data_IF_216042773431
#
_entry.id   IF_216042773431
#
_cell.length_a   1.000
_cell.length_b   1.000
_cell.length_c   1.000
_cell.angle_alpha   90.00
_cell.angle_beta   90.00
_cell.angle_gamma   90.00
#
_symmetry.space_group_name_H-M   'P 1'
#
loop_
_entity.id
_entity.type
_entity.pdbx_description
1 polymer ?
#
# COMPACT_ATOMS: atom_id res chain seq x y z
N UNK A 1 -30.55 -7.16 -31.20
CA UNK A 1 -30.22 -7.49 -29.84
C UNK A 1 -29.20 -7.85 -29.72
N UNK A 2 -28.21 -9.16 -30.80
CA UNK A 2 -27.11 -9.60 -30.85
C UNK A 2 -26.56 -8.56 -30.82
N UNK A 3 -26.48 -7.38 -31.52
CA UNK A 3 -25.73 -6.33 -31.94
C UNK A 3 -25.64 -5.48 -30.93
N UNK A 4 -26.34 -5.25 -29.73
CA UNK A 4 -26.58 -4.43 -28.60
C UNK A 4 -25.52 -5.14 -27.25
N UNK A 5 -25.68 -6.30 -27.47
CA UNK A 5 -24.86 -7.40 -26.54
C UNK A 5 -23.64 -7.39 -26.82
N UNK A 6 -23.01 -7.60 -28.46
CA UNK A 6 -21.78 -7.59 -28.38
C UNK A 6 -20.50 -6.00 -28.11
N UNK A 7 -21.86 -5.01 -28.39
CA UNK A 7 -21.25 -3.44 -28.33
C UNK A 7 -21.01 -3.39 -26.79
N UNK A 8 -21.87 -3.88 -25.63
CA UNK A 8 -22.16 -3.66 -24.65
C UNK A 8 -20.69 -4.66 -23.63
N UNK A 9 -20.85 -5.90 -24.44
CA UNK A 9 -19.41 -6.43 -24.13
C UNK A 9 -18.26 -6.04 -24.23
N UNK A 10 -17.71 -5.27 -25.98
CA UNK A 10 -16.94 -4.75 -25.96
C UNK A 10 -16.37 -3.16 -25.27
N UNK A 11 -17.81 -2.74 -24.44
CA UNK A 11 -17.72 -1.82 -23.72
C UNK A 11 -17.24 -2.17 -22.43
N UNK A 12 -17.77 -3.11 -21.61
CA UNK A 12 -17.33 -3.70 -20.48
C UNK A 12 -15.97 -4.27 -20.18
N UNK A 13 -15.27 -4.55 -21.52
CA UNK A 13 -13.77 -5.25 -21.77
C UNK A 13 -13.04 -3.75 -21.59
N UNK A 14 -13.07 -2.95 -22.20
CA UNK A 14 -12.47 -1.47 -22.45
C UNK A 14 -12.48 -1.04 -21.07
N UNK A 15 -13.50 -1.21 -20.51
CA UNK A 15 -13.85 -0.27 -19.01
C UNK A 15 -12.69 -0.82 -18.25
N UNK A 16 -13.06 -2.23 -18.16
CA UNK A 16 -12.01 -2.82 -17.32
C UNK A 16 -11.14 -3.08 -16.90
N UNK A 17 -10.42 -3.08 -18.28
CA UNK A 17 -9.23 -2.77 -18.91
C UNK A 17 -8.11 -1.20 -18.47
N UNK A 18 -9.13 -0.32 -18.57
CA UNK A 18 -9.02 0.85 -17.70
C UNK A 18 -8.99 0.90 -16.73
N UNK A 19 -9.60 0.49 -15.97
CA UNK A 19 -9.71 0.67 -14.28
C UNK A 19 -8.55 -0.37 -13.60
N UNK A 20 -8.21 -1.59 -14.31
CA UNK A 20 -7.49 -2.05 -14.16
C UNK A 20 -6.23 -1.68 -13.96
N UNK A 21 -5.69 -0.89 -15.12
CA UNK A 21 -4.33 -0.57 -15.48
C UNK A 21 -4.07 0.90 -14.96
N UNK A 22 -5.43 1.59 -14.91
CA UNK A 22 -5.22 3.15 -14.65
C UNK A 22 -5.90 3.68 -13.14
N UNK A 23 -6.37 3.32 -12.52
CA UNK A 23 -7.08 2.90 -11.04
C UNK A 23 -7.31 1.85 -10.38
N UNK A 24 -6.09 0.98 -10.11
CA UNK A 24 -5.82 0.03 -9.32
C UNK A 24 -5.88 0.29 -7.69
N UNK A 25 -5.06 1.80 -7.35
CA UNK A 25 -5.40 1.80 -5.88
C UNK A 25 -6.66 2.70 -6.01
N UNK A 26 -8.08 2.59 -6.48
CA UNK A 26 -9.14 2.77 -6.42
C UNK A 26 -10.18 1.60 -5.97
N UNK A 27 -9.06 0.25 -6.65
CA UNK A 27 -9.85 -0.98 -6.30
C UNK A 27 -9.26 -1.74 -5.07
N UNK A 28 -8.39 -1.51 -4.83
CA UNK A 28 -7.49 -1.75 -3.55
C UNK A 28 -8.72 -0.95 -2.08
N UNK A 29 -8.81 0.29 -2.66
CA UNK A 29 -9.74 1.48 -1.80
C UNK A 29 -10.91 1.02 -1.60
N UNK A 30 -11.86 0.26 -2.61
CA UNK A 30 -13.25 -0.60 -2.65
C UNK A 30 -13.11 -1.90 -2.08
N UNK A 31 -12.13 -2.26 -1.89
CA UNK A 31 -11.70 -3.91 -1.20
C UNK A 31 -11.72 -3.65 0.49
N UNK A 32 -10.85 -2.73 0.91
CA UNK A 32 -10.45 -2.11 1.79
C UNK A 32 -11.72 -1.42 3.02
N UNK A 33 -12.66 -0.91 1.81
CA UNK A 33 -13.86 -0.03 2.01
C UNK A 33 -15.06 -0.99 2.51
N UNK A 34 -15.62 -1.74 1.61
CA UNK A 34 -16.48 -2.34 1.10
C UNK A 34 -16.38 -4.15 1.81
N UNK A 35 -15.51 -4.49 1.76
CA UNK A 35 -15.38 -5.84 2.02
C UNK A 35 -14.26 -6.46 3.70
N UNK A 36 -14.05 -4.79 3.93
CA UNK A 36 -13.57 -4.74 5.46
C UNK A 36 -11.86 -5.28 4.93
N UNK A 37 -11.40 -5.90 3.97
CA UNK A 37 -9.59 -6.54 3.77
C UNK A 37 -9.06 -5.45 3.94
N UNK A 38 -8.03 -5.98 4.89
CA UNK A 38 -6.30 -5.31 5.39
C UNK A 38 -5.91 -4.71 4.24
N UNK A 39 -5.12 -3.72 4.25
CA UNK A 39 -4.54 -3.32 3.13
C UNK A 39 -3.67 -4.20 2.01
N UNK A 40 -3.16 -5.32 2.97
CA UNK A 40 -1.61 -6.17 2.34
C UNK A 40 -2.67 -7.21 1.25
N UNK A 41 -4.24 -7.27 1.97
CA UNK A 41 -4.84 -8.33 0.91
C UNK A 41 -5.16 -7.77 0.24
N UNK A 42 -5.60 -6.33 0.05
CA UNK A 42 -6.65 -6.14 -1.37
C UNK A 42 -5.74 -5.43 -2.34
N UNK A 43 -4.15 -5.04 -1.74
CA UNK A 43 -3.02 -4.72 -3.08
C UNK A 43 -3.20 -5.54 -3.97
N UNK A 44 -3.89 -6.94 -4.03
CA UNK A 44 -3.66 -7.74 -5.14
C UNK A 44 -4.98 -7.63 -5.68
N UNK A 45 -5.70 -6.28 -5.90
CA UNK A 45 -7.13 -6.02 -6.29
C UNK A 45 -7.18 -6.53 -7.80
N UNK A 46 -8.03 -6.92 -8.76
CA UNK A 46 -8.01 -7.27 -10.16
C UNK A 46 -9.68 -6.94 -10.12
N UNK A 47 -10.06 -6.09 -11.16
CA UNK A 47 -11.65 -5.99 -11.36
C UNK A 47 -11.97 -7.24 -12.29
N UNK A 48 -12.61 -8.16 -12.19
CA UNK A 48 -13.00 -9.69 -13.35
C UNK A 48 -14.44 -9.25 -14.30
N UNK A 49 -15.69 -8.69 -13.13
CA UNK A 49 -16.73 -8.95 -13.72
C UNK A 49 -17.25 -7.21 -13.54
N UNK A 50 -17.95 -6.49 -14.55
CA UNK A 50 -18.95 -5.61 -14.40
C UNK A 50 -20.19 -5.34 -14.74
N UNK A 51 -21.23 -5.63 -14.28
CA UNK A 51 -22.35 -5.80 -14.36
C UNK A 51 -23.38 -4.03 -14.28
N UNK A 52 -24.64 -3.90 -14.43
CA UNK A 52 -25.23 -2.64 -14.12
C UNK A 52 -25.24 -2.56 -12.45
N UNK A 53 -25.55 -3.44 -11.44
CA UNK A 53 -25.45 -3.19 -9.87
C UNK A 53 -24.62 -3.97 -9.50
N UNK A 54 -23.57 -4.66 -9.90
CA UNK A 54 -22.29 -5.04 -9.31
C UNK A 54 -20.88 -4.66 -10.28
N UNK A 55 -20.07 -4.28 -9.07
CA UNK A 55 -18.53 -4.73 -9.84
C UNK A 55 -18.10 -6.09 -8.70
N UNK A 56 -17.46 -6.99 -9.65
CA UNK A 56 -17.11 -8.26 -9.54
C UNK A 56 -15.21 -8.03 -8.99
N UNK A 57 -14.87 -8.02 -7.93
CA UNK A 57 -13.31 -7.86 -8.36
C UNK A 57 -12.10 -9.04 -7.46
N UNK A 58 -11.43 -9.57 -7.43
CA UNK A 58 -10.33 -10.87 -6.90
C UNK A 58 -9.64 -9.77 -6.04
N UNK A 59 -9.25 -10.79 -4.88
CA UNK A 59 -7.55 -10.44 -4.49
C UNK A 59 -7.07 -11.84 -3.49
N UNK A 60 -6.09 -11.51 -3.73
CA UNK A 60 -4.86 -12.17 -3.24
C UNK A 60 -4.96 -13.18 -5.19
N UNK A 61 -3.81 -14.35 -4.67
CA UNK A 61 -2.89 -14.56 -5.94
C UNK A 61 -2.46 -16.04 -5.50
N UNK A 62 -2.94 -16.70 -6.71
CA UNK A 62 -3.20 -18.42 -6.51
C UNK A 62 -4.32 -19.10 -5.72
N UNK A 63 -3.78 -20.16 -4.86
CA UNK A 63 -5.11 -20.72 -4.29
C UNK A 63 -5.50 -19.91 -3.24
N UNK A 64 -5.29 -18.63 -2.45
CA UNK A 64 -5.61 -17.49 -1.94
C UNK A 64 -6.09 -16.66 -2.56
N UNK A 65 -6.88 -16.74 -3.83
CA UNK A 65 -7.28 -15.79 -4.35
C UNK A 65 -8.88 -15.86 -4.02
N UNK A 66 -9.87 -14.90 -3.27
CA UNK A 66 -10.75 -15.05 -3.42
C UNK A 66 -11.48 -13.52 -4.48
N UNK A 67 -12.93 -13.81 -4.70
CA UNK A 67 -13.88 -13.12 -5.23
C UNK A 67 -14.90 -12.65 -4.52
N UNK A 68 -14.94 -11.26 -4.45
CA UNK A 68 -15.54 -10.11 -3.72
C UNK A 68 -16.75 -9.63 -4.86
N UNK A 69 -17.90 -9.60 -4.48
CA UNK A 69 -18.90 -8.68 -5.44
C UNK A 69 -19.59 -7.15 -5.00
N UNK A 70 -19.20 -6.18 -5.22
CA UNK A 70 -19.49 -5.15 -4.79
C UNK A 70 -20.57 -4.80 -5.32
N UNK A 71 -21.66 -4.77 -4.91
CA UNK A 71 -23.07 -3.75 -5.16
C UNK A 71 -22.99 -2.29 -5.35
N UNK A 72 -23.52 -1.29 -6.58
CA UNK A 72 -23.54 -0.59 -7.31
C UNK A 72 -24.92 0.43 -6.84
N UNK A 73 -24.78 1.33 -5.91
CA UNK A 73 -25.91 2.05 -5.17
C UNK A 73 -26.22 3.22 -5.31
N UNK A 74 -26.60 3.94 -6.23
CA UNK A 74 -27.69 3.49 -6.61
C UNK A 74 -27.28 2.14 -8.07
N UNK A 75 -27.20 0.90 -8.72
CA UNK A 75 -27.62 0.41 -9.96
C UNK A 75 -27.29 1.72 -11.13
N UNK A 76 -26.59 1.08 -12.00
CA UNK A 76 -26.45 1.94 -13.30
C UNK A 76 -27.70 1.34 -14.36
N UNK A 77 -28.13 2.07 -15.13
CA UNK A 77 -28.97 2.04 -16.40
C UNK A 77 -28.34 2.09 -17.79
N UNK A 78 -26.96 2.42 -17.53
CA UNK A 78 -26.09 1.88 -18.65
C UNK A 78 -24.92 1.80 -18.55
N UNK A 79 -23.72 1.24 -18.85
CA UNK A 79 -22.30 1.18 -18.68
C UNK A 79 -21.69 2.36 -18.92
N UNK A 80 -22.91 3.38 -19.62
CA UNK A 80 -22.19 5.13 -19.68
C UNK A 80 -22.18 5.16 -18.58
N UNK A 81 -22.93 5.19 -17.45
CA UNK A 81 -22.47 5.78 -16.35
C UNK A 81 -21.63 5.17 -15.09
N UNK A 82 -20.97 4.30 -15.67
CA UNK A 82 -19.71 3.62 -14.58
C UNK A 82 -18.69 4.40 -14.07
N UNK A 83 -18.12 5.72 -14.93
CA UNK A 83 -17.04 6.61 -14.69
C UNK A 83 -17.68 7.17 -13.22
N UNK A 84 -19.10 7.57 -13.33
CA UNK A 84 -19.85 8.15 -12.56
C UNK A 84 -20.02 7.58 -11.27
N UNK A 85 -20.46 6.17 -11.23
CA UNK A 85 -20.34 5.52 -10.01
C UNK A 85 -19.35 5.16 -9.21
N UNK A 86 -18.03 4.72 -9.71
CA UNK A 86 -16.54 4.52 -9.12
C UNK A 86 -15.98 5.46 -8.88
N UNK A 87 -16.28 6.91 -9.45
CA UNK A 87 -15.91 8.18 -8.68
C UNK A 87 -16.89 8.90 -7.65
N UNK A 88 -17.70 8.20 -7.48
CA UNK A 88 -18.75 8.72 -6.16
C UNK A 88 -17.99 7.50 -5.29
N UNK A 89 -18.39 6.25 -5.33
CA UNK A 89 -17.73 5.18 -4.73
C UNK A 89 -16.04 5.43 -3.85
N UNK A 90 -15.25 5.89 -5.40
CA UNK A 90 -13.72 6.07 -4.60
C UNK A 90 -13.90 7.17 -3.68
N UNK A 91 -14.87 8.09 -3.61
CA UNK A 91 -14.89 9.61 -2.74
C UNK A 91 -15.49 8.65 -1.57
N UNK A 92 -16.40 8.37 -1.75
CA UNK A 92 -16.95 6.96 -0.38
C UNK A 92 -15.59 6.45 0.02
N UNK A 93 -14.58 5.83 -0.25
CA UNK A 93 -13.84 4.88 0.12
C UNK A 93 -12.64 5.79 0.77
N UNK A 94 -12.81 7.06 0.26
CA UNK A 94 -11.38 7.75 0.60
C UNK A 94 -11.76 8.23 1.74
N UNK A 95 -13.08 8.68 1.95
CA UNK A 95 -13.22 9.07 3.25
C UNK A 95 -13.84 8.29 4.12
N UNK A 96 -14.06 7.24 4.30
CA UNK A 96 -14.39 5.92 4.92
C UNK A 96 -13.08 5.75 5.88
N UNK A 97 -11.86 5.51 5.00
CA UNK A 97 -10.23 4.88 5.23
C UNK A 97 -9.51 5.91 5.32
N UNK A 98 -10.01 7.78 6.03
CA UNK A 98 -9.57 8.53 6.40
C UNK A 98 -8.11 8.99 5.38
N UNK A 99 -8.36 8.84 4.01
CA UNK A 99 -7.11 8.97 3.07
C UNK A 99 -7.44 10.15 2.44
N UNK A 100 -6.28 11.16 2.08
CA UNK A 100 -6.48 12.62 1.09
C UNK A 100 -6.88 11.76 -0.22
N UNK A 101 -6.80 12.58 -1.05
CA UNK A 101 -6.84 13.06 -2.58
C UNK A 101 -5.70 12.84 -2.86
N UNK A 102 -4.50 13.25 -2.32
CA UNK A 102 -3.48 13.61 -2.53
C UNK A 102 -2.63 12.06 -2.52
N UNK A 103 -1.81 11.56 -4.03
CA UNK A 103 -0.96 10.55 -3.52
C UNK A 103 0.45 10.81 -3.87
N UNK A 104 1.41 10.43 -2.74
CA UNK A 104 2.83 10.80 -2.63
C UNK A 104 2.87 9.57 -3.48
N UNK A 105 3.68 10.23 -4.99
CA UNK A 105 4.10 9.07 -6.01
C UNK A 105 5.48 9.08 -5.61
N UNK A 106 6.83 9.50 -4.97
CA UNK A 106 7.61 9.80 -4.79
C UNK A 106 8.28 10.00 -3.66
N UNK A 107 8.98 9.21 -2.66
CA UNK A 107 9.59 8.86 -1.75
C UNK A 107 10.89 9.79 -1.70
N UNK A 108 11.07 11.36 -1.16
CA UNK A 108 12.03 12.11 -1.59
C UNK A 108 13.14 11.55 -0.64
N UNK A 109 14.41 11.06 -0.43
CA UNK A 109 14.96 10.51 0.56
C UNK A 109 15.78 11.58 1.14
N UNK A 110 16.28 11.46 2.84
CA UNK A 110 16.54 13.03 3.37
C UNK A 110 18.22 13.56 2.62
N UNK A 111 18.81 14.33 1.95
CA UNK A 111 19.58 14.65 1.15
C UNK A 111 20.60 15.86 1.92
N UNK A 112 21.63 15.92 1.62
CA UNK A 112 22.32 16.63 2.39
C UNK A 112 22.41 16.93 3.90
N UNK A 113 22.67 17.80 4.56
CA UNK A 113 23.10 17.76 6.21
C UNK A 113 21.63 16.65 6.89
N UNK A 114 20.51 16.52 6.12
CA UNK A 114 19.85 15.59 6.71
C UNK A 114 19.73 14.08 6.70
N UNK A 115 20.92 13.63 5.40
CA UNK A 115 20.95 12.49 4.88
C UNK A 115 22.07 12.12 6.18
N UNK A 116 23.24 12.86 5.67
CA UNK A 116 24.36 12.63 7.03
C UNK A 116 23.52 12.30 8.33
N UNK A 117 22.73 13.18 8.92
CA UNK A 117 22.17 13.34 10.11
C UNK A 117 21.31 11.82 10.21
N UNK A 118 20.46 11.36 9.38
CA UNK A 118 19.66 10.32 9.08
C UNK A 118 20.64 8.70 9.39
N UNK A 119 21.71 9.20 8.53
CA UNK A 119 22.95 7.71 8.70
C UNK A 119 23.17 7.55 9.87
N UNK A 120 23.82 8.58 10.40
CA UNK A 120 24.29 8.79 11.85
C UNK A 120 23.69 8.12 12.93
N UNK A 121 21.85 8.80 12.67
CA UNK A 121 21.40 7.77 14.23
C UNK A 121 20.98 6.22 13.69
N UNK A 122 20.99 6.28 11.89
CA UNK A 122 20.97 4.66 11.97
C UNK A 122 21.78 4.17 12.34
N UNK A 123 23.37 4.46 12.16
CA UNK A 123 24.75 3.79 12.55
C UNK A 123 24.52 3.38 13.99
N UNK A 124 24.24 4.21 14.79
CA UNK A 124 24.02 4.15 16.32
C UNK A 124 23.07 3.32 16.37
N UNK A 125 22.02 3.08 15.73
CA UNK A 125 20.72 2.45 16.23
C UNK A 125 21.15 0.45 15.75
N UNK A 126 22.24 0.35 14.59
CA UNK A 126 22.89 -0.67 14.48
C UNK A 126 23.89 -1.04 15.21
N UNK A 127 24.98 -0.18 15.84
CA UNK A 127 26.17 -0.17 16.33
C UNK A 127 25.16 -0.64 18.18
N UNK A 128 24.39 -0.71 18.52
CA UNK A 128 23.58 -0.19 19.65
C UNK A 128 22.94 -2.13 19.59
N UNK A 129 22.48 -2.30 18.37
CA UNK A 129 21.60 -3.42 18.09
C UNK A 129 22.60 -4.98 18.65
N UNK A 130 23.27 -4.59 18.52
CA UNK A 130 24.65 -5.60 18.97
C UNK A 130 25.48 -5.13 20.07
N UNK A 131 25.63 -6.14 21.39
CA UNK A 131 26.11 -5.54 22.73
C UNK A 131 27.71 -5.59 21.98
N UNK A 132 28.13 -6.60 21.84
CA UNK A 132 29.57 -7.27 21.06
C UNK A 132 30.53 -6.48 20.25
N UNK A 133 29.64 -5.39 19.30
CA UNK A 133 30.28 -4.05 19.00
C UNK A 133 31.64 -3.70 19.89
N UNK A 134 30.55 -3.14 20.91
CA UNK A 134 31.58 -2.60 22.00
C UNK A 134 32.35 -3.07 22.99
N UNK A 135 32.67 -4.84 22.74
CA UNK A 135 33.39 -5.71 23.34
C UNK A 135 34.95 -4.73 23.20
N UNK A 136 35.59 -5.66 24.19
CA UNK A 136 37.06 -5.20 24.18
C UNK A 136 37.85 -5.66 22.90
N UNK A 137 38.89 -5.21 22.14
CA UNK A 137 39.60 -5.70 20.63
C UNK A 137 38.64 -5.59 20.05
N UNK A 138 36.90 -4.78 19.61
CA UNK A 138 36.19 -4.79 18.73
C UNK A 138 36.27 -3.39 18.08
N UNK A 139 35.60 -3.31 17.03
CA UNK A 139 35.61 -2.28 15.95
C UNK A 139 35.28 -0.51 16.50
N UNK A 140 34.90 -1.05 18.10
CA UNK A 140 34.24 0.46 18.29
C UNK A 140 35.42 0.73 19.05
N UNK A 141 35.94 -0.05 19.75
CA UNK A 141 37.26 0.42 20.95
C UNK A 141 38.42 1.26 19.98
N UNK A 142 38.37 -0.05 19.07
CA UNK A 142 39.40 0.66 17.54
C UNK A 142 39.20 1.85 16.75
N UNK A 143 37.93 2.46 16.74
CA UNK A 143 37.20 3.51 16.15
C UNK A 143 37.16 4.80 16.91
N UNK A 144 36.51 4.46 18.03
CA UNK A 144 36.47 5.46 19.46
C UNK A 144 36.96 5.48 20.40
N UNK A 145 37.86 4.66 20.54
CA UNK A 145 38.52 4.72 21.64
C UNK A 145 37.73 3.85 22.77
N UNK A 146 38.67 3.47 24.12
CA UNK A 146 38.69 2.43 24.76
C UNK A 146 37.53 2.39 25.70
N UNK A 147 37.43 4.31 26.21
CA UNK A 147 36.68 4.94 27.45
C UNK A 147 34.99 4.65 26.56
N UNK A 148 34.98 5.36 25.28
CA UNK A 148 33.09 5.54 24.73
C UNK A 148 33.05 3.97 24.04
N UNK A 149 33.94 3.02 24.25
CA UNK A 149 33.65 1.11 23.93
C UNK A 149 33.23 0.68 24.97
N UNK A 150 33.79 1.14 26.30
CA UNK A 150 33.62 0.34 27.64
C UNK A 150 32.30 0.95 28.09
N UNK A 151 31.90 2.55 27.99
CA UNK A 151 30.82 3.46 28.68
C UNK A 151 29.54 2.53 27.43
N UNK A 152 29.40 2.43 26.30
CA UNK A 152 28.65 1.42 25.35
C UNK A 152 28.29 0.06 26.01
N UNK A 153 29.45 -0.14 26.07
CA UNK A 153 29.09 -2.08 26.20
C UNK A 153 28.08 -1.86 27.39
N UNK A 154 28.00 -0.86 29.01
CA UNK A 154 27.56 -0.80 30.38
C UNK A 154 26.25 -0.16 29.75
N UNK A 155 25.97 1.02 28.90
CA UNK A 155 24.84 1.76 28.72
C UNK A 155 24.10 1.11 27.71
N UNK A 156 24.33 -0.41 26.67
CA UNK A 156 23.40 -1.01 25.61
C UNK A 156 22.09 -1.74 25.95
N UNK A 157 22.23 -2.33 27.27
CA UNK A 157 21.04 -3.29 27.89
C UNK A 157 20.42 -2.37 28.31
N UNK A 158 19.92 -1.16 28.97
CA UNK A 158 19.58 -0.56 28.90
C UNK A 158 18.52 0.92 27.81
N UNK A 159 19.46 0.19 26.83
CA UNK A 159 18.74 1.56 25.35
C UNK A 159 17.89 0.43 24.83
N UNK A 160 17.91 -0.79 24.74
CA UNK A 160 16.89 -1.47 24.14
C UNK A 160 16.35 -2.90 25.12
N UNK A 161 16.52 -2.88 26.44
CA UNK A 161 15.88 -2.94 27.49
C UNK A 161 14.20 -2.79 27.56
#
# INVERSE_FOLDING_TARGET
MADTEEKDAATKIRIITHLNNDHHDSLVRYLQHFTKLSPFRAQSAYLTTLDLSSLTLTSGTGPHQKTHRIPLTPPMASYGETRERVVAMDREARLALHRSEITVKEFLPPTGVYGVLFAAITLVFVAYSQRWWFAPGQVVEGLLGQGFARFSYVMQPWVLG
#
